data_IF_326798681560
#
_entry.id   IF_326798681560
#
_cell.length_a   1.000
_cell.length_b   1.000
_cell.length_c   1.000
_cell.angle_alpha   90.00
_cell.angle_beta   90.00
_cell.angle_gamma   90.00
#
_symmetry.space_group_name_H-M   'P 1'
#
loop_
_entity.id
_entity.type
_entity.pdbx_description
1 polymer ?
#
# COMPACT_ATOMS: atom_id res chain seq x y z
N UNK A 1 -8.68 20.01 -12.79
CA UNK A 1 -7.91 19.02 -13.44
C UNK A 1 -6.29 19.48 -14.39
N UNK A 2 -6.66 20.37 -15.10
CA UNK A 2 -5.17 20.92 -15.70
C UNK A 2 -3.71 21.01 -15.09
N UNK A 3 -4.16 21.77 -13.99
CA UNK A 3 -3.08 21.99 -12.76
C UNK A 3 -2.48 21.05 -11.96
N UNK A 4 -3.20 19.87 -11.72
CA UNK A 4 -2.81 18.72 -11.25
C UNK A 4 -2.36 17.52 -11.82
N UNK A 5 -2.80 17.86 -12.92
CA UNK A 5 -1.81 16.81 -13.93
C UNK A 5 -0.77 17.26 -14.56
N UNK A 6 -0.84 18.40 -14.70
CA UNK A 6 0.78 19.57 -14.68
C UNK A 6 1.73 19.01 -13.67
N UNK A 7 1.61 19.15 -12.48
CA UNK A 7 2.08 18.66 -11.23
C UNK A 7 2.47 17.17 -11.29
N UNK A 8 1.49 16.35 -11.08
CA UNK A 8 1.68 14.70 -11.47
C UNK A 8 2.70 14.37 -12.82
N UNK A 9 2.94 15.22 -14.00
CA UNK A 9 3.66 14.99 -15.13
C UNK A 9 4.93 15.12 -14.98
N UNK A 10 5.10 16.39 -14.01
CA UNK A 10 6.71 17.52 -13.67
C UNK A 10 7.70 16.56 -12.98
N UNK A 11 8.94 16.44 -13.89
CA UNK A 11 9.94 15.26 -13.67
C UNK A 11 10.56 16.07 -11.96
N UNK A 12 10.82 17.54 -11.90
CA UNK A 12 11.13 17.28 -10.90
C UNK A 12 10.10 17.19 -9.57
N UNK A 13 9.17 17.35 -9.29
CA UNK A 13 7.76 16.52 -8.91
C UNK A 13 7.92 14.90 -7.95
N UNK A 14 7.90 14.78 -9.62
CA UNK A 14 8.39 13.22 -9.82
C UNK A 14 9.68 12.74 -8.96
N UNK A 15 10.51 12.99 -9.27
CA UNK A 15 11.37 12.58 -8.56
C UNK A 15 11.37 13.17 -7.12
N UNK A 16 11.13 13.98 -6.49
CA UNK A 16 10.63 14.54 -5.08
C UNK A 16 9.74 13.02 -4.76
N UNK A 17 8.83 13.14 -5.08
CA UNK A 17 7.53 12.09 -4.83
C UNK A 17 8.70 10.45 -5.03
N UNK A 18 9.50 10.35 -5.85
CA UNK A 18 10.26 9.08 -5.87
C UNK A 18 11.30 9.06 -4.47
N UNK A 19 12.03 9.85 -4.47
CA UNK A 19 13.16 10.07 -2.80
C UNK A 19 12.44 9.75 -2.18
N UNK A 20 10.86 10.38 -1.89
CA UNK A 20 10.23 10.31 -0.52
C UNK A 20 10.08 9.29 -0.17
N UNK A 21 9.42 8.45 -1.16
CA UNK A 21 9.02 7.15 -1.45
C UNK A 21 9.79 6.14 -0.78
N UNK A 22 11.35 6.17 -1.63
CA UNK A 22 12.06 5.29 -1.38
C UNK A 22 12.66 5.83 0.34
N UNK A 23 13.06 6.58 0.56
CA UNK A 23 13.29 6.95 1.76
C UNK A 23 12.30 6.51 2.88
N UNK A 24 10.91 6.09 2.70
CA UNK A 24 10.04 5.95 3.54
C UNK A 24 9.92 4.18 3.46
N UNK A 25 10.33 3.81 2.18
CA UNK A 25 10.34 2.30 1.60
C UNK A 25 11.82 1.67 2.82
N UNK A 26 12.81 2.69 2.55
CA UNK A 26 14.01 1.98 2.70
C UNK A 26 13.57 2.04 4.79
N UNK A 27 13.11 3.30 5.13
CA UNK A 27 12.87 2.93 6.96
C UNK A 27 11.69 2.13 7.62
N UNK A 28 11.04 1.81 6.09
CA UNK A 28 9.39 0.33 6.74
C UNK A 28 10.57 -0.72 6.63
N UNK A 29 11.67 -0.71 5.72
CA UNK A 29 12.49 -2.16 6.05
C UNK A 29 13.26 -2.01 7.25
N UNK A 30 13.84 -1.19 7.31
CA UNK A 30 14.54 -0.78 8.55
C UNK A 30 13.31 -1.38 10.03
N UNK A 31 12.48 -0.46 10.07
CA UNK A 31 11.50 -1.12 11.36
C UNK A 31 11.20 -2.53 11.30
N UNK A 32 10.85 -3.42 10.35
CA UNK A 32 10.71 -4.13 10.39
C UNK A 32 11.48 -5.43 10.68
N UNK A 33 12.95 -4.81 10.58
CA UNK A 33 13.99 -5.62 10.85
C UNK A 33 13.95 -7.07 11.98
N UNK A 34 13.81 -6.35 13.09
CA UNK A 34 13.12 -7.00 14.48
C UNK A 34 12.27 -8.08 13.93
N UNK A 35 11.50 -8.01 13.31
CA UNK A 35 10.51 -9.30 13.11
C UNK A 35 10.55 -10.33 12.24
N UNK A 36 11.37 -9.87 11.28
CA UNK A 36 12.53 -10.36 9.93
C UNK A 36 13.24 -11.33 10.89
N UNK A 37 14.01 -10.94 11.79
CA UNK A 37 14.97 -11.86 12.55
C UNK A 37 13.94 -13.31 12.69
N UNK A 38 13.16 -12.70 13.43
CA UNK A 38 11.91 -14.50 13.58
C UNK A 38 11.31 -14.75 12.83
N UNK A 39 11.11 -14.60 11.42
CA UNK A 39 10.16 -14.19 10.32
C UNK A 39 11.06 -16.05 9.50
N UNK A 40 10.54 -17.34 8.87
CA UNK A 40 10.97 -17.93 8.24
C UNK A 40 11.46 -17.30 6.80
N UNK A 41 12.19 -17.61 5.75
CA UNK A 41 12.71 -16.90 4.86
C UNK A 41 11.14 -16.95 3.82
N UNK A 42 10.28 -17.81 3.45
CA UNK A 42 9.30 -18.13 2.57
C UNK A 42 8.40 -16.74 3.03
N UNK A 43 8.23 -16.30 4.43
CA UNK A 43 7.10 -14.99 4.56
C UNK A 43 7.83 -13.62 4.52
N UNK A 44 9.02 -13.98 4.21
CA UNK A 44 9.89 -12.31 4.51
C UNK A 44 9.53 -11.45 2.79
N UNK A 45 9.15 -12.30 1.69
CA UNK A 45 9.03 -11.46 0.88
C UNK A 45 7.39 -10.84 1.23
N UNK A 46 6.55 -10.87 2.13
CA UNK A 46 5.41 -10.76 2.34
C UNK A 46 5.22 -9.74 3.99
N UNK A 47 6.09 -9.94 4.54
CA UNK A 47 5.97 -9.78 5.69
C UNK A 47 5.90 -7.90 5.71
N UNK A 48 7.01 -7.35 5.27
CA UNK A 48 7.26 -5.94 5.27
C UNK A 48 6.02 -5.55 4.31
N UNK A 49 4.78 -5.09 4.81
CA UNK A 49 3.77 -4.77 4.18
C UNK A 49 3.48 -3.22 3.46
N UNK A 50 3.47 -1.91 4.08
CA UNK A 50 3.85 -1.25 3.68
C UNK A 50 5.27 -0.49 2.81
N UNK A 51 6.22 -0.89 3.11
CA UNK A 51 7.73 -1.03 3.41
C UNK A 51 7.32 -1.35 1.45
N UNK A 52 6.60 -2.86 1.34
CA UNK A 52 6.32 -3.24 -0.28
C UNK A 52 5.24 -2.85 -0.97
N UNK A 53 4.59 -2.19 -0.79
CA UNK A 53 3.55 -1.36 -1.42
C UNK A 53 4.14 -0.13 -1.34
N UNK A 54 4.79 0.63 -1.11
CA UNK A 54 5.84 1.99 -1.32
C UNK A 54 6.63 1.50 -2.55
N UNK A 55 7.39 0.63 -2.48
CA UNK A 55 7.95 -0.01 -3.28
C UNK A 55 7.82 -0.11 -4.83
N UNK A 56 6.32 -1.07 -4.62
CA UNK A 56 6.02 -1.41 -6.13
C UNK A 56 5.54 0.35 -6.36
N UNK A 57 4.86 1.48 -5.94
CA UNK A 57 4.82 2.94 -6.33
C UNK A 57 6.22 3.46 -6.62
N UNK A 58 7.46 3.24 -6.17
CA UNK A 58 8.55 3.91 -6.95
C UNK A 58 9.21 2.68 -7.92
N UNK A 59 8.95 1.72 -7.97
CA UNK A 59 8.99 1.21 -9.05
C UNK A 59 8.12 1.83 -10.26
N UNK A 60 6.92 1.86 -10.31
CA UNK A 60 5.69 2.25 -11.08
C UNK A 60 6.34 3.71 -11.24
N UNK A 61 6.68 4.65 -10.87
CA UNK A 61 7.02 6.10 -11.07
C UNK A 61 8.32 6.25 -11.50
N UNK A 62 9.27 5.30 -11.45
CA UNK A 62 10.41 5.36 -11.99
C UNK A 62 10.41 5.00 -13.26
N UNK A 63 9.52 3.65 -13.68
CA UNK A 63 9.32 3.54 -15.02
C UNK A 63 8.18 4.51 -16.19
N UNK A 64 7.24 5.21 -15.09
CA UNK A 64 6.75 6.27 -15.68
C UNK A 64 7.56 7.11 -16.31
N UNK A 65 8.36 7.65 -15.03
CA UNK A 65 9.82 8.78 -15.82
C UNK A 65 10.35 8.58 -16.81
N UNK A 66 10.43 7.35 -17.04
CA UNK A 66 11.58 6.80 -18.13
C UNK A 66 10.32 6.52 -19.26
N UNK A 67 9.28 6.88 -19.18
CA UNK A 67 8.64 6.87 -20.64
C UNK A 67 8.14 5.05 -20.89
N UNK A 68 8.44 4.23 -19.84
CA UNK A 68 7.45 2.80 -19.65
C UNK A 68 6.78 2.84 -18.56
N UNK A 69 5.66 1.58 -19.15
CA UNK A 69 4.93 1.07 -17.70
C UNK A 69 5.29 -0.14 -17.89
N UNK A 70 5.16 -0.55 -16.31
CA UNK A 70 4.65 -1.98 -15.77
C UNK A 70 3.18 -1.80 -15.00
N UNK A 71 2.05 -2.32 -15.82
CA UNK A 71 0.63 -2.39 -15.41
C UNK A 71 0.20 -3.53 -14.11
N UNK A 72 1.43 -4.18 -13.85
CA UNK A 72 1.63 -5.36 -13.00
C UNK A 72 2.21 -4.31 -11.55
N UNK A 73 2.98 -3.37 -11.77
CA UNK A 73 3.55 -2.68 -10.53
C UNK A 73 2.19 -1.58 -10.22
N UNK A 74 1.62 -1.34 -11.10
CA UNK A 74 1.07 -0.17 -10.86
C UNK A 74 -0.08 -0.57 -10.23
N UNK A 75 -0.73 -1.94 -10.87
CA UNK A 75 -1.98 -2.42 -10.26
C UNK A 75 -1.72 -3.22 -8.39
N UNK A 76 -0.32 -3.51 -8.56
CA UNK A 76 0.30 -3.79 -7.01
C UNK A 76 0.36 -2.51 -6.09
N UNK A 77 0.33 -1.33 -6.64
CA UNK A 77 0.84 -0.08 -5.78
C UNK A 77 -0.53 0.46 -5.54
N UNK A 78 -1.13 0.71 -6.71
CA UNK A 78 -2.89 0.99 -6.37
C UNK A 78 -3.62 0.33 -4.94
N UNK A 79 -3.72 -1.00 -5.04
CA UNK A 79 -4.27 -1.47 -4.22
C UNK A 79 -3.21 -1.94 -3.02
N UNK A 80 -2.32 -1.91 -3.00
CA UNK A 80 -1.44 -2.25 -1.49
C UNK A 80 -1.76 -1.10 -1.07
N UNK A 81 -1.05 -0.07 -1.06
CA UNK A 81 -0.95 1.67 -0.58
C UNK A 81 -2.64 1.82 -0.01
N UNK A 82 -3.58 1.48 -0.25
CA UNK A 82 -5.00 1.70 0.10
C UNK A 82 -4.58 1.00 1.02
N UNK A 83 -4.93 -0.56 1.05
CA UNK A 83 -5.06 -1.93 1.60
C UNK A 83 -3.94 -1.19 3.19
N UNK A 84 -2.99 -1.08 3.13
CA UNK A 84 -1.75 -1.22 4.11
C UNK A 84 -1.64 0.68 4.60
N UNK A 85 -2.34 1.88 3.15
CA UNK A 85 -2.67 3.09 4.33
C UNK A 85 -3.30 3.09 5.05
N UNK A 86 -5.00 2.74 5.03
CA UNK A 86 -5.69 3.07 5.37
C UNK A 86 -5.89 2.05 6.58
N UNK A 87 -5.46 1.04 6.76
CA UNK A 87 -5.00 0.05 7.72
C UNK A 87 -3.98 0.72 8.98
N UNK A 88 -3.04 0.87 8.65
CA UNK A 88 -2.08 1.78 9.43
C UNK A 88 -3.08 3.14 10.40
N UNK A 89 -3.22 4.13 9.44
CA UNK A 89 -4.27 5.33 10.11
C UNK A 89 -5.57 4.66 11.09
N UNK A 90 -5.87 4.03 10.35
CA UNK A 90 -6.74 2.77 11.33
C UNK A 90 -6.13 2.24 12.78
N UNK A 91 -5.33 1.88 12.41
CA UNK A 91 -4.70 1.08 13.52
C UNK A 91 -4.10 2.16 14.87
N UNK A 92 -3.59 3.27 14.27
CA UNK A 92 -3.00 3.81 15.22
C UNK A 92 -3.88 5.16 15.95
N UNK A 93 -4.90 5.60 14.90
CA UNK A 93 -6.46 5.90 15.88
C UNK A 93 -6.97 4.97 16.84
N UNK A 94 -7.10 3.74 16.71
CA UNK A 94 -7.88 2.80 17.51
C UNK A 94 -6.80 2.26 19.17
N UNK A 95 -5.81 2.20 18.73
CA UNK A 95 -4.32 2.39 19.35
C UNK A 95 -4.73 3.63 20.86
N UNK A 96 -4.54 5.06 20.06
CA UNK A 96 -4.71 5.93 21.02
C UNK A 96 -5.89 5.80 21.65
N UNK A 97 -7.00 5.86 20.72
CA UNK A 97 -8.10 5.70 21.61
C UNK A 97 -8.39 4.67 22.89
N UNK A 98 -7.83 2.96 22.86
CA UNK A 98 -6.94 2.42 23.64
C UNK A 98 -6.56 2.48 24.32
N UNK A 99 -5.34 3.22 24.46
CA UNK A 99 -4.60 3.39 25.17
C UNK A 99 -4.72 5.22 26.12
N UNK A 100 -5.60 5.72 25.32
CA UNK A 100 -6.10 7.07 26.07
C UNK A 100 -5.06 7.87 25.62
N UNK A 101 -4.00 7.73 25.07
CA UNK A 101 -2.61 8.50 24.60
C UNK A 101 -1.91 8.82 22.97
N UNK A 102 -1.90 9.82 22.53
CA UNK A 102 -1.35 10.34 21.38
C UNK A 102 -0.21 10.37 21.27
N UNK A 103 0.31 9.28 20.69
CA UNK A 103 2.53 9.21 20.26
C UNK A 103 2.50 9.82 18.93
N UNK A 104 4.08 10.60 18.50
CA UNK A 104 4.51 11.27 17.49
C UNK A 104 4.89 10.50 16.47
N UNK A 105 5.30 9.39 16.80
CA UNK A 105 5.03 7.91 16.37
C UNK A 105 4.23 7.36 15.41
N UNK A 106 2.81 7.45 16.32
CA UNK A 106 1.72 7.55 16.14
C UNK A 106 0.66 8.37 14.92
N UNK A 107 1.16 9.23 14.84
CA UNK A 107 0.97 10.37 14.19
C UNK A 107 1.82 10.37 12.94
N UNK A 108 3.24 10.41 12.96
CA UNK A 108 3.99 10.11 11.62
C UNK A 108 3.58 8.76 11.35
N UNK A 109 3.15 7.94 11.80
CA UNK A 109 2.67 6.68 10.78
C UNK A 109 1.15 6.97 10.21
N UNK A 110 0.32 7.75 10.96
CA UNK A 110 -0.95 8.19 10.36
C UNK A 110 -1.05 9.07 9.35
N UNK A 111 0.30 9.91 9.12
CA UNK A 111 0.50 11.30 8.42
C UNK A 111 1.01 10.47 7.14
N UNK A 112 1.50 9.24 6.96
CA UNK A 112 2.70 9.08 5.79
C UNK A 112 1.93 7.94 5.08
N UNK A 113 1.13 7.17 5.82
CA UNK A 113 0.30 5.92 5.39
C UNK A 113 -1.14 6.83 4.67
N UNK A 114 -1.45 7.61 5.51
CA UNK A 114 -2.42 8.69 5.11
C UNK A 114 -2.27 9.16 3.34
N UNK A 115 -0.49 9.54 3.44
CA UNK A 115 -0.38 9.65 2.41
C UNK A 115 -0.01 8.67 1.10
N UNK A 116 0.19 7.32 1.18
CA UNK A 116 0.01 6.33 0.66
C UNK A 116 -1.30 6.10 -0.28
N UNK A 117 -2.28 6.42 0.75
CA UNK A 117 -3.32 5.59 0.43
C UNK A 117 -4.11 7.12 -0.63
N UNK A 118 -3.92 8.54 -0.69
CA UNK A 118 -4.12 9.15 -1.51
C UNK A 118 -3.53 9.18 -2.79
N UNK A 119 -1.82 8.33 -2.82
CA UNK A 119 -1.21 9.20 -3.82
C UNK A 119 -1.51 7.31 -4.63
N UNK A 120 -2.04 6.14 -4.59
CA UNK A 120 -2.93 5.27 -5.07
C UNK A 120 -4.14 5.75 -6.02
N UNK A 121 -4.90 6.98 -5.66
CA UNK A 121 -5.71 7.53 -6.30
C UNK A 121 -5.44 8.77 -7.21
N UNK A 122 -4.32 9.59 -6.66
CA UNK A 122 -3.51 10.39 -7.97
C UNK A 122 -2.61 9.93 -9.14
N UNK A 123 -2.44 8.52 -8.63
CA UNK A 123 -1.31 8.25 -9.88
C UNK A 123 -2.41 6.95 -10.65
N UNK A 124 -3.84 6.84 -9.99
CA UNK A 124 -4.15 6.20 -10.67
C UNK A 124 -4.77 6.39 -12.29
N UNK A 125 -5.40 7.28 -12.97
CA UNK A 125 -5.24 7.75 -13.62
C UNK A 125 -4.51 7.54 -14.94
N UNK A 126 -2.50 7.53 -14.42
CA UNK A 126 -1.51 7.48 -15.27
C UNK A 126 -1.48 5.98 -15.26
N UNK A 127 -1.83 4.87 -14.40
CA UNK A 127 -1.91 3.38 -14.69
C UNK A 127 -2.27 2.92 -15.81
N UNK A 128 -1.89 1.93 -16.65
CA UNK A 128 -1.97 0.90 -17.67
C UNK A 128 -2.16 -0.23 -17.41
N UNK A 129 -3.34 -0.38 -16.65
CA UNK A 129 -3.54 -1.67 -16.46
C UNK A 129 -4.42 -2.76 -17.26
N UNK A 130 -3.64 -4.33 -16.62
CA UNK A 130 -4.82 -5.04 -18.08
C UNK A 130 -5.31 -5.85 -16.76
N UNK A 131 -6.31 -7.01 -17.47
CA UNK A 131 -6.84 -7.77 -16.33
C UNK A 131 -6.11 -8.74 -15.85
N UNK A 132 -4.79 -9.15 -16.73
CA UNK A 132 -4.19 -10.12 -15.90
C UNK A 132 -3.42 -9.43 -14.73
N UNK A 133 -3.06 -7.91 -15.00
CA UNK A 133 -2.59 -7.67 -13.52
C UNK A 133 -3.47 -7.78 -12.60
N UNK A 134 -4.65 -7.40 -12.64
CA UNK A 134 -5.39 -7.38 -11.79
C UNK A 134 -5.83 -8.44 -11.16
N UNK A 135 -5.82 -9.99 -11.95
CA UNK A 135 -5.46 -11.25 -11.12
C UNK A 135 -4.35 -11.29 -10.48
N UNK A 136 -3.46 -11.21 -10.64
CA UNK A 136 -1.90 -11.60 -10.15
C UNK A 136 -1.86 -10.30 -8.74
N UNK A 137 -2.62 -9.04 -8.84
CA UNK A 137 -2.78 -8.22 -7.55
C UNK A 137 -3.70 -9.25 -7.02
N UNK A 138 -4.81 -9.51 -7.28
CA UNK A 138 -5.40 -10.05 -6.64
C UNK A 138 -5.07 -11.64 -5.53
N UNK A 139 -4.25 -12.07 -6.59
CA UNK A 139 -3.92 -13.86 -5.50
C UNK A 139 -2.91 -12.66 -5.02
N UNK A 140 -1.77 -12.10 -4.81
CA UNK A 140 -0.54 -11.50 -4.16
C UNK A 140 -1.33 -10.94 -2.64
N UNK A 141 -2.74 -9.98 -2.74
CA UNK A 141 -3.05 -9.20 -1.74
C UNK A 141 -3.89 -10.06 -1.05
N UNK A 142 -4.22 -11.23 -1.27
CA UNK A 142 -5.28 -12.22 -0.27
C UNK A 142 -4.30 -13.14 0.02
N UNK A 143 -3.17 -13.90 -0.73
CA UNK A 143 -2.08 -14.72 -0.10
C UNK A 143 -1.37 -14.14 0.91
N UNK A 144 -1.29 -12.43 0.83
CA UNK A 144 -1.25 -11.63 2.14
C UNK A 144 -1.85 -11.40 3.32
N UNK A 145 -3.15 -11.64 2.94
CA UNK A 145 -3.96 -11.80 4.30
C UNK A 145 -3.97 -13.40 4.70
N UNK A 146 -3.86 -13.96 3.81
CA UNK A 146 -3.88 -15.09 4.43
C UNK A 146 -2.35 -15.63 5.70
N UNK A 147 -1.33 -14.86 4.81
CA UNK A 147 -0.17 -15.08 5.39
C UNK A 147 0.01 -14.36 7.23
N UNK A 148 -0.69 -12.77 6.94
CA UNK A 148 -0.60 -12.39 8.27
C UNK A 148 -1.58 -12.79 9.19
N UNK A 149 -3.07 -13.04 8.74
CA UNK A 149 -3.64 -13.63 10.14
C UNK A 149 -4.46 -15.14 9.99
N UNK A 150 -3.82 -15.72 9.58
CA UNK A 150 -3.89 -17.12 9.53
C UNK A 150 -2.24 -17.81 9.76
N UNK A 151 -1.09 -17.30 9.13
CA UNK A 151 -0.14 -17.87 9.92
C UNK A 151 0.58 -16.80 10.87
N UNK A 152 -0.15 -15.53 11.29
CA UNK A 152 0.24 -14.57 12.40
C UNK A 152 1.41 -13.49 12.38
N UNK A 153 1.73 -13.35 10.77
CA UNK A 153 2.91 -12.93 10.25
C UNK A 153 2.41 -11.41 10.45
N UNK A 154 1.60 -11.11 10.54
CA UNK A 154 0.85 -9.39 10.49
C UNK A 154 1.23 -8.39 11.65
N UNK A 155 1.81 -7.18 11.21
CA UNK A 155 2.84 -6.08 12.17
C UNK A 155 2.20 -6.20 13.71
N UNK A 156 3.44 -6.33 14.42
CA UNK A 156 3.36 -6.03 15.72
C UNK A 156 2.88 -4.87 16.15
N UNK A 157 1.58 -5.01 16.76
CA UNK A 157 1.59 -3.72 17.40
C UNK A 157 0.88 -3.97 19.04
N UNK A 158 0.89 -3.10 19.82
CA UNK A 158 0.51 -3.72 21.23
C UNK A 158 -0.96 -3.77 20.89
N UNK A 159 -1.46 -4.92 22.01
CA UNK A 159 -3.08 -4.58 22.00
C UNK A 159 -3.96 -4.85 21.07
N UNK A 160 -3.54 -5.48 19.48
CA UNK A 160 -4.33 -5.54 18.72
C UNK A 160 -4.41 -7.17 18.44
N UNK A 161 -3.21 -7.87 19.08
CA UNK A 161 -3.61 -9.27 19.14
C UNK A 161 -4.94 -9.82 19.80
N UNK A 162 -5.15 -9.10 21.04
CA UNK A 162 -6.80 -9.50 21.44
C UNK A 162 -8.10 -9.10 20.35
N UNK A 163 -7.96 -8.42 19.41
CA UNK A 163 -8.76 -8.02 18.00
C UNK A 163 -8.56 -8.35 16.79
N UNK A 164 -7.65 -9.82 16.64
CA UNK A 164 -6.64 -10.03 16.03
C UNK A 164 -7.84 -10.29 14.02
N UNK A 165 -9.01 -11.17 14.89
CA UNK A 165 -9.99 -12.09 13.86
C UNK A 165 -10.90 -10.92 13.85
N UNK A 166 -11.23 -9.84 13.88
CA UNK A 166 -11.73 -8.59 13.52
C UNK A 166 -10.79 -7.71 12.62
N UNK A 167 -9.52 -7.38 12.90
CA UNK A 167 -8.34 -6.98 12.64
C UNK A 167 -8.67 -7.32 10.93
N UNK A 168 -8.30 -8.93 10.89
CA UNK A 168 -8.30 -9.70 9.81
C UNK A 168 -9.49 -9.66 8.51
N UNK A 169 -10.59 -9.99 9.20
CA UNK A 169 -11.72 -9.47 8.26
C UNK A 169 -11.65 -7.85 8.25
N UNK A 170 -11.49 -6.63 8.67
CA UNK A 170 -11.16 -5.36 8.63
C UNK A 170 -10.22 -5.55 6.96
N UNK A 171 -9.03 -6.33 7.73
CA UNK A 171 -8.22 -5.93 6.55
C UNK A 171 -8.43 -6.79 5.48
N UNK A 172 -9.37 -8.05 4.74
CA UNK A 172 -9.89 -8.15 4.02
C UNK A 172 -10.66 -7.67 3.33
N UNK A 173 -11.39 -6.71 3.81
CA UNK A 173 -12.63 -5.63 2.66
C UNK A 173 -11.14 -4.25 2.30
N UNK A 174 -9.82 -4.27 2.85
CA UNK A 174 -9.04 -3.11 2.49
C UNK A 174 -8.86 -4.04 1.68
N UNK A 175 -8.34 -5.43 1.23
CA UNK A 175 -8.27 -5.95 -0.01
C UNK A 175 -9.64 -6.27 -1.06
N UNK A 176 -10.58 -5.85 -0.69
CA UNK A 176 -11.66 -6.49 -1.50
C UNK A 176 -12.14 -4.81 -2.53
N UNK A 177 -12.04 -3.59 -1.38
CA UNK A 177 -12.36 -2.55 -1.85
C UNK A 177 -11.35 -1.63 -3.40
N UNK A 178 -10.61 -1.98 -2.95
CA UNK A 178 -9.74 -1.31 -4.35
C UNK A 178 -9.30 -2.27 -5.15
N UNK A 179 -9.34 -3.70 -5.24
CA UNK A 179 -9.79 -4.42 -6.21
C UNK A 179 -10.75 -4.33 -7.13
N UNK A 180 -11.87 -4.00 -6.40
CA UNK A 180 -13.48 -3.82 -6.92
C UNK A 180 -13.20 -1.90 -7.80
N UNK A 181 -12.87 -1.11 -7.20
CA UNK A 181 -12.49 0.57 -7.72
C UNK A 181 -11.45 -0.08 -8.90
N UNK A 182 -10.53 -1.02 -9.01
CA UNK A 182 -9.30 -0.91 -10.02
C UNK A 182 -10.32 -1.73 -11.07
N UNK A 183 -10.86 -2.66 -10.70
CA UNK A 183 -11.69 -3.26 -11.78
C UNK A 183 -12.91 -2.60 -12.64
N UNK A 184 -13.47 -1.46 -11.85
CA UNK A 184 -14.60 -0.63 -12.23
C UNK A 184 -13.85 0.30 -13.38
N UNK A 185 -12.79 0.51 -13.07
CA UNK A 185 -11.87 2.03 -13.66
C UNK A 185 -11.78 0.55 -15.20
N UNK A 186 -11.04 -0.72 -15.35
CA UNK A 186 -10.44 -1.51 -15.97
C UNK A 186 -11.59 -1.50 -17.42
N UNK A 187 -12.65 -1.76 -15.98
CA UNK A 187 -14.08 -1.94 -17.24
C UNK A 187 -14.36 -0.56 -18.32
N UNK A 188 -14.73 0.49 -17.55
CA UNK A 188 -15.42 1.97 -17.73
C UNK A 188 -14.61 2.04 -19.02
N UNK A 189 -13.08 2.20 -18.82
CA UNK A 189 -11.74 2.05 -19.91
C UNK A 189 -12.15 1.80 -21.49
N UNK A 190 -12.63 0.88 -21.33
CA UNK A 190 -13.05 -0.80 -22.81
C UNK A 190 -14.29 0.37 -23.17
N UNK A 191 -15.33 0.69 -22.35
CA UNK A 191 -16.68 1.08 -23.39
C UNK A 191 -16.27 2.09 -23.92
N UNK A 192 -14.97 3.49 -24.00
CA UNK A 192 -14.74 4.60 -24.17
C UNK A 192 -14.19 4.23 -25.63
N UNK A 193 -13.29 2.93 -25.77
CA UNK A 193 -12.53 2.48 -27.09
C UNK A 193 -13.10 1.65 -27.75
#
# INVERSE_FOLDING_TARGET
MQQLYFWLTNRYFLAFLIIANLLGTLYGYYWYMGQLEHTRWYFMPFVPDSPTASLFLVIALILMVLGRHSGLFEALAFVTLIKYGVWAVVMNIFTFIALGEVTGIGLMLCFSHGIMAIEAFLFLPFFKIKKWHILVTLIWAFHNDVIDYVYMQYPVYSMLEQYIRHIGYFAFWLTVIPLVILWQKFINMKHLT
#
